data_IF_053802330371
#
_entry.id   IF_053802330371
#
_cell.length_a   1.000
_cell.length_b   1.000
_cell.length_c   1.000
_cell.angle_alpha   90.00
_cell.angle_beta   90.00
_cell.angle_gamma   90.00
#
_symmetry.space_group_name_H-M   'P 1'
#
loop_
_entity.id
_entity.type
_entity.pdbx_description
1 polymer ?
#
# COMPACT_ATOMS: atom_id res chain seq x y z
N UNK A 1 -13.79 2.18 14.59
CA UNK A 1 -12.87 1.07 14.12
C UNK A 1 -12.33 0.32 14.66
N UNK A 2 -12.27 -0.28 15.88
CA UNK A 2 -10.90 -0.46 16.47
C UNK A 2 -9.90 -0.63 16.26
N UNK A 3 -9.54 -1.11 14.94
CA UNK A 3 -8.22 -1.00 14.42
C UNK A 3 -7.68 0.55 14.07
N UNK A 4 -8.56 1.03 13.82
CA UNK A 4 -7.85 2.48 13.05
C UNK A 4 -7.54 3.05 14.47
N UNK A 5 -8.50 3.15 15.85
CA UNK A 5 -8.07 3.50 17.03
C UNK A 5 -7.01 2.79 17.76
N UNK A 6 -6.76 1.91 17.45
CA UNK A 6 -5.48 0.50 17.56
C UNK A 6 -4.24 1.34 16.88
N UNK A 7 -4.42 2.06 15.81
CA UNK A 7 -3.17 1.92 14.77
C UNK A 7 -2.49 3.42 15.61
N UNK A 8 -4.05 4.28 15.31
CA UNK A 8 -3.61 5.56 15.68
C UNK A 8 -2.65 5.79 16.76
N UNK A 9 -3.64 5.21 18.09
CA UNK A 9 -2.94 5.00 19.74
C UNK A 9 -1.03 4.34 19.61
N UNK A 10 -0.99 3.60 18.97
CA UNK A 10 0.65 3.01 17.94
C UNK A 10 1.30 4.33 18.14
N UNK A 11 0.73 5.12 17.17
CA UNK A 11 1.03 6.15 16.19
C UNK A 11 1.34 7.03 17.40
N UNK A 12 0.67 7.42 18.47
CA UNK A 12 1.07 8.44 19.49
C UNK A 12 2.11 7.99 20.51
N UNK A 13 1.73 6.99 20.53
CA UNK A 13 2.82 6.32 21.51
C UNK A 13 4.30 6.19 21.37
N UNK A 14 4.52 5.85 19.81
CA UNK A 14 5.97 6.16 18.84
C UNK A 14 6.34 7.48 18.85
N UNK A 15 5.74 8.67 18.79
CA UNK A 15 5.96 10.01 19.21
C UNK A 15 5.90 10.74 20.31
N UNK A 16 5.47 9.80 21.29
CA UNK A 16 6.16 9.99 22.59
C UNK A 16 7.28 9.61 22.94
N UNK A 17 7.50 8.13 22.45
CA UNK A 17 9.05 7.65 22.68
C UNK A 17 10.04 8.15 21.59
N UNK A 18 9.96 8.84 20.77
CA UNK A 18 11.11 9.46 19.68
C UNK A 18 11.33 10.98 20.77
N UNK A 19 10.41 11.33 21.31
CA UNK A 19 10.68 12.70 22.58
C UNK A 19 11.83 12.06 23.40
N UNK A 20 11.15 11.00 23.75
CA UNK A 20 12.81 10.01 25.07
C UNK A 20 13.96 9.73 24.17
N UNK A 21 13.79 9.55 23.46
CA UNK A 21 15.42 8.72 23.07
C UNK A 21 16.38 9.55 23.17
N UNK A 22 17.11 9.55 23.92
CA UNK A 22 18.66 10.36 24.26
C UNK A 22 19.44 9.98 23.22
N UNK A 23 19.56 9.38 22.25
CA UNK A 23 21.05 8.64 21.28
C UNK A 23 20.30 9.43 20.13
N UNK A 24 19.45 10.06 19.62
CA UNK A 24 19.13 10.75 18.21
C UNK A 24 18.52 12.36 18.98
N UNK A 25 19.69 12.96 17.98
CA UNK A 25 19.39 14.62 17.72
C UNK A 25 18.57 14.88 17.29
N UNK A 26 17.81 16.30 18.27
CA UNK A 26 16.68 17.23 18.14
C UNK A 26 16.18 16.65 16.05
N UNK A 27 17.12 17.76 15.68
CA UNK A 27 16.45 17.83 13.91
C UNK A 27 16.21 16.18 13.39
N UNK A 28 16.91 15.05 13.54
CA UNK A 28 16.53 13.57 13.31
C UNK A 28 15.15 13.70 14.10
N UNK A 29 14.79 13.61 15.10
CA UNK A 29 13.65 13.57 15.60
C UNK A 29 12.32 14.41 14.95
N UNK A 30 12.57 15.65 14.55
CA UNK A 30 11.65 16.38 14.11
C UNK A 30 11.59 15.67 12.52
N UNK A 31 12.31 14.90 11.52
CA UNK A 31 12.34 14.55 10.22
C UNK A 31 11.51 13.08 10.58
N UNK A 32 12.07 12.48 11.93
CA UNK A 32 11.40 10.83 12.14
C UNK A 32 9.98 11.50 12.38
N UNK A 33 9.04 12.61 13.28
CA UNK A 33 8.06 12.61 13.30
C UNK A 33 6.91 12.89 12.52
N UNK A 34 8.02 13.92 11.26
CA UNK A 34 7.36 14.42 10.24
C UNK A 34 7.28 13.11 9.27
N UNK A 35 7.95 12.13 9.34
CA UNK A 35 7.53 10.76 8.36
C UNK A 35 6.16 10.08 8.97
N UNK A 36 6.72 10.12 10.35
CA UNK A 36 5.78 9.14 11.15
C UNK A 36 4.17 9.80 11.03
N UNK A 37 3.81 11.29 10.95
CA UNK A 37 2.81 11.67 10.60
C UNK A 37 2.39 11.90 9.20
N UNK A 38 3.31 11.34 7.67
CA UNK A 38 2.95 11.08 6.35
C UNK A 38 2.90 9.26 6.56
N UNK A 39 2.90 8.23 7.49
CA UNK A 39 2.92 7.44 6.95
C UNK A 39 1.10 6.80 7.22
N UNK A 40 0.96 6.35 5.51
CA UNK A 40 -0.37 6.18 5.46
C UNK A 40 -0.91 5.15 5.87
N UNK A 41 -2.04 4.83 6.90
CA UNK A 41 -2.85 3.71 7.18
C UNK A 41 -3.80 3.17 6.49
N UNK A 42 -3.24 1.56 6.01
CA UNK A 42 -3.87 0.85 5.34
C UNK A 42 -4.31 -0.22 5.85
N UNK A 43 -5.91 -0.06 6.23
CA UNK A 43 -6.41 -1.13 6.91
C UNK A 43 -7.20 -1.92 6.15
N UNK A 44 -7.76 -3.23 6.41
CA UNK A 44 -8.49 -3.82 5.52
C UNK A 44 -8.57 -4.10 4.04
N UNK A 45 -8.75 -3.33 3.57
CA UNK A 45 -8.67 -3.46 2.47
C UNK A 45 -9.07 -2.01 1.09
N UNK A 46 -8.52 -2.07 0.28
CA UNK A 46 -8.12 -0.80 -0.31
C UNK A 46 -9.38 -0.35 -0.93
N UNK A 47 -9.99 0.87 -0.64
CA UNK A 47 -11.07 1.40 -1.27
C UNK A 47 -11.91 0.99 -2.63
N UNK A 48 -11.15 1.08 -3.65
CA UNK A 48 -11.02 0.94 -4.57
C UNK A 48 -12.02 -0.49 -5.64
N UNK A 49 -11.94 -1.29 -4.49
CA UNK A 49 -12.47 -2.60 -4.71
C UNK A 49 -13.98 -2.58 -4.46
N UNK A 50 -14.27 -1.70 -3.22
CA UNK A 50 -15.95 -1.27 -3.45
C UNK A 50 -16.36 -0.45 -4.68
N UNK A 51 -15.40 0.11 -5.72
CA UNK A 51 -16.37 0.91 -6.94
C UNK A 51 -15.77 -0.11 -8.15
N UNK A 52 -16.71 -0.77 -8.82
CA UNK A 52 -17.10 -1.75 -9.81
C UNK A 52 -16.41 -1.03 -11.01
N UNK A 53 -16.81 0.50 -11.15
CA UNK A 53 -16.20 0.37 -13.00
C UNK A 53 -14.85 0.43 -12.64
N UNK A 54 -13.87 1.26 -11.13
CA UNK A 54 -12.12 1.49 -10.85
C UNK A 54 -11.67 -0.35 -11.23
N UNK A 55 -12.58 -0.93 -10.22
CA UNK A 55 -12.40 -2.75 -10.20
C UNK A 55 -12.40 -3.22 -11.76
N UNK A 56 -13.25 -2.93 -12.76
CA UNK A 56 -13.58 -3.35 -13.95
C UNK A 56 -12.50 -2.73 -14.75
N UNK A 57 -12.35 -1.50 -14.87
CA UNK A 57 -11.38 -1.04 -15.24
C UNK A 57 -9.30 -1.84 -15.06
N UNK A 58 -9.02 -2.05 -13.71
CA UNK A 58 -8.35 -2.26 -13.42
C UNK A 58 -8.18 -4.33 -14.14
N UNK A 59 -8.84 -4.52 -13.58
CA UNK A 59 -9.25 -6.20 -13.92
C UNK A 59 -9.37 -6.88 -15.76
N UNK A 60 -10.29 -5.73 -16.44
CA UNK A 60 -10.65 -5.72 -17.27
C UNK A 60 -10.39 -6.44 -18.45
N UNK A 61 -8.66 -6.29 -18.73
CA UNK A 61 -8.35 -6.68 -19.59
C UNK A 61 -7.49 -7.92 -19.14
N UNK A 62 -7.53 -8.63 -18.19
CA UNK A 62 -7.59 -10.44 -18.03
C UNK A 62 -8.47 -10.88 -19.07
N UNK A 63 -8.07 -11.99 -20.37
CA UNK A 63 -8.78 -12.96 -20.60
C UNK A 63 -8.71 -14.11 -20.14
N UNK A 64 -9.66 -14.54 -19.22
CA UNK A 64 -8.86 -15.98 -18.54
C UNK A 64 -10.45 -17.13 -19.37
N UNK A 65 -9.47 -18.30 -19.76
CA UNK A 65 -10.33 -19.35 -20.34
C UNK A 65 -10.03 -20.49 -19.56
N UNK A 66 -11.90 -21.01 -19.00
CA UNK A 66 -11.92 -22.37 -18.38
C UNK A 66 -11.00 -23.44 -19.04
N UNK A 67 -10.28 -24.45 -18.28
CA UNK A 67 -9.49 -25.21 -18.31
C UNK A 67 -7.85 -24.94 -19.14
N UNK A 68 -7.65 -23.63 -19.53
CA UNK A 68 -6.40 -23.00 -20.21
C UNK A 68 -5.84 -22.53 -18.46
N UNK A 69 -5.44 -23.31 -17.37
CA UNK A 69 -4.61 -22.88 -15.99
C UNK A 69 -3.50 -22.37 -16.92
N UNK A 70 -2.63 -22.82 -17.06
CA UNK A 70 -1.34 -22.60 -17.95
C UNK A 70 -1.26 -21.76 -18.27
N UNK A 71 -1.89 -21.10 -19.54
CA UNK A 71 -2.01 -20.64 -20.67
C UNK A 71 -2.33 -19.10 -19.68
N UNK A 72 -3.20 -18.93 -19.01
CA UNK A 72 -3.85 -17.66 -18.43
C UNK A 72 -2.87 -17.37 -17.29
N UNK A 73 -1.97 -18.35 -16.89
CA UNK A 73 -1.40 -17.71 -15.97
C UNK A 73 0.47 -16.85 -16.62
N UNK A 74 0.51 -17.46 -17.68
CA UNK A 74 1.48 -16.79 -18.91
C UNK A 74 1.21 -15.37 -19.31
N UNK A 75 -0.71 -15.27 -19.40
CA UNK A 75 -1.58 -14.12 -20.41
C UNK A 75 -1.05 -13.42 -18.75
N UNK A 76 -1.07 -13.44 -17.38
CA UNK A 76 -1.42 -13.15 -16.13
C UNK A 76 0.43 -12.11 -16.27
N UNK A 77 1.10 -13.12 -16.09
CA UNK A 77 2.20 -12.94 -16.08
C UNK A 77 3.24 -11.90 -16.84
N UNK A 78 2.31 -12.28 -18.26
CA UNK A 78 3.08 -11.17 -19.09
C UNK A 78 2.54 -9.99 -18.84
N UNK A 79 1.25 -9.74 -18.70
CA UNK A 79 0.51 -8.36 -18.24
C UNK A 79 0.95 -7.50 -17.41
N UNK A 80 1.29 -8.15 -16.03
CA UNK A 80 1.86 -7.65 -15.02
C UNK A 80 3.32 -6.90 -15.33
N UNK A 81 4.12 -7.66 -16.18
CA UNK A 81 5.52 -6.87 -16.52
C UNK A 81 5.64 -5.98 -17.37
N UNK A 82 4.16 -6.34 -18.54
CA UNK A 82 4.52 -4.97 -18.98
C UNK A 82 4.15 -3.73 -18.44
N UNK A 83 2.84 -3.90 -17.21
CA UNK A 83 2.13 -2.57 -16.56
C UNK A 83 3.36 -2.24 -15.48
N UNK A 84 4.36 -3.25 -14.97
CA UNK A 84 5.63 -2.88 -14.02
C UNK A 84 6.39 -1.76 -15.05
N UNK A 85 6.66 -2.72 -16.47
CA UNK A 85 7.53 -1.82 -17.62
C UNK A 85 6.94 -0.56 -17.43
N UNK A 86 5.60 -0.58 -17.94
CA UNK A 86 5.19 1.35 -18.19
C UNK A 86 4.93 2.29 -17.27
N UNK A 87 4.97 1.57 -15.76
CA UNK A 87 5.05 2.31 -14.64
C UNK A 87 6.37 2.78 -14.31
N UNK A 88 7.61 2.56 -14.85
CA UNK A 88 9.06 2.90 -14.45
C UNK A 88 9.02 3.81 -15.70
N UNK A 89 8.88 3.23 -17.16
CA UNK A 89 9.03 4.27 -18.22
C UNK A 89 8.67 5.96 -18.14
N UNK A 90 9.29 5.57 -17.36
CA UNK A 90 9.23 7.78 -17.47
C UNK A 90 10.10 8.40 -18.67
#
# INVERSE_FOLDING_TARGET
>A
LKANELVENIRLSFEENLDKLQWIDGPTKKEAKKKLKKINQKIGYPDFIKNQTYLNERYGGYTIIENEYFNNEIKVSMREQRRTILKYRK
#
